data_IF_217860524524
#
_entry.id   IF_217860524524
#
_cell.length_a   1.000
_cell.length_b   1.000
_cell.length_c   1.000
_cell.angle_alpha   90.00
_cell.angle_beta   90.00
_cell.angle_gamma   90.00
#
_symmetry.space_group_name_H-M   'P 1'
#
loop_
_entity.id
_entity.type
_entity.pdbx_description
1 polymer ?
#
# COMPACT_ATOMS: atom_id res chain seq x y z
N UNK A 1 -15.05 4.34 6.48
CA UNK A 1 -14.45 3.01 7.23
C UNK A 1 -13.14 3.38 7.51
N UNK A 2 -12.91 2.99 8.89
CA UNK A 2 -11.36 3.20 9.09
C UNK A 2 -10.81 1.87 8.94
N UNK A 3 -9.16 2.23 8.51
CA UNK A 3 -8.42 0.90 8.27
C UNK A 3 -7.72 0.09 9.33
N UNK A 4 -7.84 -1.11 9.42
CA UNK A 4 -7.73 -2.04 10.19
C UNK A 4 -6.16 -1.68 10.82
N UNK A 5 -5.09 -1.31 9.34
CA UNK A 5 -3.91 -0.57 9.70
C UNK A 5 -3.02 0.15 8.30
N UNK A 6 -2.22 1.42 8.78
CA UNK A 6 -1.84 1.80 8.17
C UNK A 6 -0.25 2.03 8.59
N UNK A 7 0.39 2.04 7.50
CA UNK A 7 2.02 2.43 7.00
C UNK A 7 2.11 3.28 5.75
N UNK A 8 2.87 4.59 6.85
CA UNK A 8 3.58 5.90 5.98
C UNK A 8 4.55 5.86 5.56
N UNK A 9 4.82 5.69 3.80
CA UNK A 9 6.13 5.65 3.10
C UNK A 9 7.24 6.88 3.50
N UNK A 10 6.42 7.96 4.31
CA UNK A 10 7.63 9.01 4.04
C UNK A 10 7.98 9.06 5.87
N UNK A 11 9.09 9.02 5.76
CA UNK A 11 9.47 9.19 7.39
C UNK A 11 9.61 10.44 8.11
N UNK A 12 9.22 11.68 7.15
CA UNK A 12 9.16 12.81 7.85
C UNK A 12 7.88 13.61 8.35
N UNK A 13 7.01 13.29 7.02
CA UNK A 13 5.69 14.11 7.38
C UNK A 13 4.01 13.12 7.16
N UNK A 14 3.32 13.39 7.54
CA UNK A 14 2.01 13.05 7.72
C UNK A 14 1.30 13.14 6.48
N UNK A 15 2.09 13.44 5.18
CA UNK A 15 1.27 14.72 3.75
C UNK A 15 1.73 13.56 2.84
N UNK A 16 1.84 12.43 3.23
CA UNK A 16 3.09 11.69 1.80
C UNK A 16 2.31 10.34 1.95
N UNK A 17 2.40 9.62 0.56
CA UNK A 17 1.97 8.01 0.52
C UNK A 17 1.74 7.22 1.45
N UNK A 18 0.70 6.11 1.77
CA UNK A 18 0.16 5.97 2.72
C UNK A 18 -0.26 4.56 2.20
N UNK A 19 0.01 3.17 3.11
CA UNK A 19 -0.78 2.33 2.25
C UNK A 19 -1.38 1.71 3.87
N UNK A 20 -2.98 2.07 3.56
CA UNK A 20 -4.06 1.34 4.37
C UNK A 20 -4.63 0.12 4.01
N UNK A 21 -4.66 -0.89 4.81
CA UNK A 21 -4.87 -2.11 4.80
C UNK A 21 -6.81 -1.66 4.96
N UNK A 22 -7.54 -2.58 4.83
CA UNK A 22 -8.66 -2.70 4.99
C UNK A 22 -9.18 -4.42 5.12
N UNK A 23 -10.18 -4.71 5.12
CA UNK A 23 -10.40 -6.30 5.47
C UNK A 23 -10.31 -6.89 4.16
N UNK A 24 -10.71 -5.98 3.31
CA UNK A 24 -10.77 -6.99 1.63
C UNK A 24 -10.02 -5.94 0.42
N UNK A 25 -9.45 -4.66 0.81
CA UNK A 25 -8.80 -4.39 -0.64
C UNK A 25 -8.03 -3.14 1.07
N UNK A 26 -6.64 -2.93 -0.25
CA UNK A 26 -5.63 -2.08 0.07
C UNK A 26 -5.17 -0.78 -0.57
N UNK A 27 -5.35 0.14 0.20
CA UNK A 27 -5.27 1.49 -0.72
C UNK A 27 -3.82 1.90 -0.83
N UNK A 28 -3.04 2.40 -1.43
CA UNK A 28 -2.30 3.25 -1.76
C UNK A 28 -2.10 4.06 -2.06
N UNK A 29 -1.21 5.52 -1.65
CA UNK A 29 -1.19 6.67 -2.47
C UNK A 29 -1.77 7.72 -0.85
N UNK A 30 -1.89 9.02 -1.77
CA UNK A 30 -2.62 10.24 -1.01
C UNK A 30 -3.76 10.67 -1.75
N UNK A 31 -4.50 11.63 -1.28
CA UNK A 31 -5.63 12.22 -1.39
C UNK A 31 -5.58 12.72 -3.02
N UNK A 32 -6.07 12.17 -4.13
CA UNK A 32 -5.80 12.27 -5.49
C UNK A 32 -5.28 11.57 -6.46
N UNK A 33 -4.04 10.69 -5.69
CA UNK A 33 -3.11 10.06 -6.14
C UNK A 33 -3.44 8.89 -5.46
N UNK A 34 -4.49 8.10 -5.56
CA UNK A 34 -5.25 6.73 -4.55
C UNK A 34 -4.72 5.41 -6.15
N UNK A 35 -3.99 4.25 -5.62
CA UNK A 35 -4.21 2.86 -6.13
C UNK A 35 -4.79 2.13 -5.10
N UNK A 36 -6.03 1.87 -5.39
CA UNK A 36 -6.92 0.46 -4.56
C UNK A 36 -6.27 -1.09 -5.53
N UNK A 37 -5.83 -1.74 -4.33
CA UNK A 37 -6.01 -2.98 -5.05
C UNK A 37 -6.55 -4.47 -4.13
N UNK A 38 -7.77 -5.00 -4.11
CA UNK A 38 -8.27 -6.14 -3.65
C UNK A 38 -7.13 -6.96 -2.86
N UNK A 39 -7.75 -7.34 -1.78
CA UNK A 39 -6.44 -8.45 -0.95
C UNK A 39 -5.70 -9.58 -2.28
N UNK A 40 -6.11 -10.28 -2.94
CA UNK A 40 -5.15 -10.53 -3.88
C UNK A 40 -4.26 -9.84 -4.77
N UNK A 41 -5.04 -9.16 -5.32
CA UNK A 41 -3.62 -8.00 -6.17
C UNK A 41 -2.19 -7.58 -5.02
N UNK A 42 -3.30 -7.33 -4.13
CA UNK A 42 -1.95 -7.18 -2.82
C UNK A 42 -0.81 -7.97 -2.83
N UNK A 43 -1.32 -9.30 -2.48
CA UNK A 43 -0.69 -10.18 -2.08
C UNK A 43 0.68 -10.64 -3.33
N UNK A 44 -0.49 -10.55 -4.30
CA UNK A 44 0.28 -10.94 -5.81
C UNK A 44 1.80 -9.85 -5.72
N UNK A 45 1.28 -8.63 -5.31
CA UNK A 45 2.59 -7.36 -5.48
C UNK A 45 3.48 -7.95 -4.33
N UNK A 46 2.99 -8.37 -3.49
CA UNK A 46 4.00 -8.42 -1.73
C UNK A 46 4.91 -10.25 -2.03
N UNK A 47 4.45 -10.44 -3.06
CA UNK A 47 5.32 -11.97 -3.66
C UNK A 47 6.02 -11.32 -4.86
N UNK A 48 6.05 -10.73 -5.48
CA UNK A 48 6.97 -10.09 -6.71
C UNK A 48 7.49 -9.20 -6.19
N UNK A 49 7.74 -8.14 -5.27
CA UNK A 49 8.67 -7.83 -4.01
C UNK A 49 9.37 -8.81 -3.46
N UNK A 50 9.31 -10.22 -2.80
CA UNK A 50 9.81 -10.78 -1.65
C UNK A 50 10.82 -11.96 -3.23
N UNK A 51 10.28 -12.15 -3.90
CA UNK A 51 10.76 -13.04 -5.23
C UNK A 51 12.26 -12.32 -5.68
N UNK A 52 12.25 -10.86 -5.59
CA UNK A 52 13.02 -9.98 -5.91
C UNK A 52 12.86 -9.61 -7.77
N UNK A 53 11.44 -10.01 -8.26
CA UNK A 53 11.31 -9.05 -9.38
C UNK A 53 10.53 -7.85 -9.28
N UNK A 54 10.45 -7.36 -8.01
CA UNK A 54 10.32 -6.29 -8.18
C UNK A 54 11.11 -5.93 -6.70
N UNK A 55 12.09 -4.97 -7.10
CA UNK A 55 12.97 -4.46 -5.98
C UNK A 55 13.16 -3.20 -6.44
N UNK A 56 13.94 -2.26 -5.07
CA UNK A 56 14.14 -1.28 -4.58
C UNK A 56 14.94 -0.11 -5.68
N UNK A 57 14.20 0.83 -6.76
CA UNK A 57 15.02 1.66 -7.55
C UNK A 57 15.94 2.76 -7.44
#
# INVERSE_FOLDING_TARGET
MEPIRKVTLCPACGACPEIALFEEEVHIGEKGNLVRLKKQEWNDLVQKIRSGELKEV
#
